data_IF_012632943734
#
_entry.id   IF_012632943734
#
_cell.length_a   1.000
_cell.length_b   1.000
_cell.length_c   1.000
_cell.angle_alpha   90.00
_cell.angle_beta   90.00
_cell.angle_gamma   90.00
#
_symmetry.space_group_name_H-M   'P 1'
#
loop_
_entity.id
_entity.type
_entity.pdbx_description
1 polymer ?
#
# COMPACT_ATOMS: atom_id res chain seq x y z
N UNK A 1 -1.79 -91.61 -41.85
CA UNK A 1 -0.26 -91.00 -41.93
C UNK A 1 -0.42 -89.36 -42.05
N UNK A 2 -0.81 -88.63 -40.80
CA UNK A 2 -1.08 -87.46 -40.94
C UNK A 2 0.71 -86.17 -40.59
N UNK A 3 0.57 -85.29 -41.15
CA UNK A 3 2.10 -84.91 -41.04
C UNK A 3 1.35 -83.50 -40.47
N UNK A 4 1.28 -83.02 -39.06
CA UNK A 4 1.02 -81.64 -38.16
C UNK A 4 2.10 -81.05 -38.51
N UNK A 5 2.12 -80.17 -39.37
CA UNK A 5 2.98 -78.44 -39.27
C UNK A 5 2.83 -77.17 -38.71
N UNK A 6 3.41 -77.82 -37.73
CA UNK A 6 2.84 -76.34 -36.50
C UNK A 6 4.12 -75.26 -36.65
N UNK A 7 3.39 -73.91 -37.44
CA UNK A 7 3.54 -72.74 -37.53
C UNK A 7 3.65 -72.21 -35.92
N UNK A 8 5.49 -71.68 -35.40
CA UNK A 8 5.86 -70.80 -34.58
C UNK A 8 5.77 -69.85 -35.44
N UNK A 9 4.91 -68.71 -34.71
CA UNK A 9 5.42 -67.32 -35.02
C UNK A 9 5.95 -67.00 -33.74
N UNK A 10 7.54 -66.34 -34.31
CA UNK A 10 7.94 -65.88 -33.42
C UNK A 10 7.69 -64.25 -33.65
N UNK A 11 7.11 -64.12 -32.47
CA UNK A 11 6.53 -62.60 -31.92
C UNK A 11 8.51 -62.11 -31.29
N UNK A 12 8.78 -60.71 -32.29
CA UNK A 12 9.93 -60.05 -31.88
C UNK A 12 9.57 -59.13 -30.90
N UNK A 13 9.71 -59.08 -29.98
CA UNK A 13 9.63 -57.98 -28.90
C UNK A 13 10.74 -56.71 -29.83
N UNK A 14 9.38 -55.95 -29.74
CA UNK A 14 10.01 -54.42 -30.69
C UNK A 14 10.44 -53.88 -29.48
N UNK A 15 11.70 -53.81 -29.07
CA UNK A 15 12.72 -52.83 -28.32
C UNK A 15 12.40 -51.00 -28.93
N UNK A 16 11.36 -50.72 -27.60
CA UNK A 16 11.16 -49.45 -27.97
C UNK A 16 12.44 -48.97 -26.95
N UNK A 17 13.29 -48.56 -27.65
CA UNK A 17 14.20 -48.02 -27.32
C UNK A 17 14.01 -46.45 -26.69
N UNK A 18 14.15 -45.92 -25.57
CA UNK A 18 13.94 -45.00 -24.65
C UNK A 18 15.05 -44.36 -25.07
N UNK A 19 15.11 -43.43 -25.98
CA UNK A 19 15.97 -42.60 -26.28
C UNK A 19 16.11 -41.37 -24.79
N UNK A 20 16.11 -41.83 -23.97
CA UNK A 20 16.45 -40.74 -22.65
C UNK A 20 17.47 -40.12 -22.48
N UNK A 21 17.82 -38.87 -23.16
CA UNK A 21 18.97 -37.82 -23.53
C UNK A 21 18.86 -36.65 -24.38
N UNK A 22 17.72 -36.85 -25.60
CA UNK A 22 18.38 -36.12 -26.43
C UNK A 22 16.71 -35.57 -26.88
N UNK A 23 17.09 -33.89 -27.14
CA UNK A 23 15.56 -33.22 -27.13
C UNK A 23 15.23 -33.69 -28.46
N UNK A 24 13.93 -33.35 -28.69
CA UNK A 24 13.35 -34.00 -30.15
C UNK A 24 13.68 -33.14 -30.86
N UNK A 25 13.23 -33.56 -32.43
CA UNK A 25 14.08 -32.66 -33.80
C UNK A 25 12.79 -31.33 -33.49
N UNK A 26 11.63 -31.00 -33.30
CA UNK A 26 10.62 -30.36 -32.96
C UNK A 26 10.98 -28.99 -31.92
N UNK A 27 11.49 -29.87 -30.52
CA UNK A 27 12.47 -28.78 -29.58
C UNK A 27 13.66 -28.30 -30.12
N UNK A 28 14.53 -28.54 -30.75
CA UNK A 28 15.76 -28.77 -31.19
C UNK A 28 15.61 -27.70 -32.35
N UNK A 29 14.41 -27.57 -33.18
CA UNK A 29 14.03 -26.78 -34.47
C UNK A 29 13.35 -25.36 -33.76
N UNK A 30 12.74 -25.83 -32.40
CA UNK A 30 12.39 -24.22 -31.80
C UNK A 30 13.43 -23.19 -31.24
N UNK A 31 14.76 -23.93 -30.75
CA UNK A 31 15.18 -23.23 -30.14
C UNK A 31 16.28 -22.26 -31.31
N UNK A 32 16.18 -23.35 -32.34
CA UNK A 32 17.36 -22.27 -33.60
C UNK A 32 15.82 -21.08 -33.91
N UNK A 33 14.63 -21.32 -34.18
CA UNK A 33 13.70 -19.89 -34.33
C UNK A 33 14.09 -19.21 -33.14
N UNK A 34 13.89 -19.44 -32.28
CA UNK A 34 13.76 -18.39 -30.98
C UNK A 34 15.45 -17.64 -30.77
N UNK A 35 16.77 -18.33 -31.30
CA UNK A 35 18.14 -17.23 -31.65
C UNK A 35 17.95 -16.79 -32.83
N UNK A 36 16.70 -17.01 -33.70
CA UNK A 36 16.59 -16.42 -34.77
C UNK A 36 15.72 -14.57 -34.79
N UNK A 37 15.10 -15.25 -33.65
CA UNK A 37 13.80 -14.27 -33.24
C UNK A 37 12.54 -14.37 -34.56
N UNK A 38 12.44 -15.79 -34.89
CA UNK A 38 11.39 -15.70 -35.86
C UNK A 38 10.43 -16.15 -34.76
N UNK A 39 9.55 -15.60 -34.34
CA UNK A 39 8.66 -15.90 -33.41
C UNK A 39 7.80 -16.82 -33.40
N UNK A 40 6.76 -16.67 -34.63
CA UNK A 40 5.74 -17.49 -35.08
C UNK A 40 6.46 -18.77 -35.47
N UNK A 41 7.54 -19.12 -36.03
CA UNK A 41 7.99 -20.31 -36.23
C UNK A 41 8.02 -20.88 -34.71
N UNK A 42 9.26 -20.60 -33.93
CA UNK A 42 9.34 -20.40 -32.55
C UNK A 42 8.03 -20.97 -31.77
N UNK A 43 7.00 -20.17 -31.72
CA UNK A 43 5.71 -20.87 -31.21
C UNK A 43 5.13 -22.05 -31.76
N UNK A 44 5.16 -22.21 -33.36
CA UNK A 44 5.07 -23.46 -33.92
C UNK A 44 5.22 -25.01 -33.43
N UNK A 45 6.84 -24.71 -33.54
CA UNK A 45 7.76 -25.89 -33.02
C UNK A 45 7.68 -26.04 -31.49
N UNK A 46 7.32 -25.34 -30.43
CA UNK A 46 7.49 -25.41 -29.57
C UNK A 46 6.02 -26.55 -28.97
N UNK A 47 5.10 -25.87 -29.37
CA UNK A 47 3.88 -26.67 -29.58
C UNK A 47 3.75 -28.17 -29.94
N UNK A 48 4.35 -28.10 -31.39
CA UNK A 48 4.68 -29.36 -31.31
C UNK A 48 5.82 -30.19 -30.60
N UNK A 49 6.78 -29.40 -30.28
CA UNK A 49 7.45 -30.20 -29.12
C UNK A 49 7.24 -30.36 -27.60
N UNK A 50 5.93 -29.62 -27.26
CA UNK A 50 5.45 -30.28 -26.36
C UNK A 50 4.31 -31.73 -26.49
N UNK A 51 3.95 -31.80 -27.40
CA UNK A 51 2.98 -32.86 -28.20
C UNK A 51 4.20 -33.55 -28.56
N UNK A 52 5.21 -33.77 -28.97
CA UNK A 52 6.12 -35.18 -28.37
C UNK A 52 7.10 -35.60 -27.21
N UNK A 53 6.92 -34.35 -26.07
CA UNK A 53 7.52 -34.45 -25.05
C UNK A 53 6.90 -33.69 -24.08
N UNK A 54 5.19 -34.18 -24.25
CA UNK A 54 4.36 -33.84 -22.77
C UNK A 54 4.50 -33.32 -21.76
N UNK A 55 6.00 -33.81 -21.49
CA UNK A 55 6.66 -34.34 -19.44
C UNK A 55 7.92 -33.74 -19.53
N UNK A 56 8.15 -32.20 -20.84
CA UNK A 56 9.63 -31.70 -20.47
C UNK A 56 9.37 -30.36 -20.33
N UNK A 57 9.92 -30.14 -18.99
CA UNK A 57 9.34 -28.97 -18.14
C UNK A 57 10.35 -27.90 -18.97
N UNK A 58 11.47 -28.25 -19.51
CA UNK A 58 12.11 -26.94 -20.11
C UNK A 58 11.21 -26.64 -21.93
N UNK A 59 10.30 -27.51 -22.27
CA UNK A 59 9.61 -27.01 -23.10
C UNK A 59 8.58 -26.09 -22.83
N UNK A 60 7.76 -26.56 -21.97
CA UNK A 60 6.85 -25.28 -21.18
C UNK A 60 7.48 -24.32 -20.44
N UNK A 61 8.50 -24.07 -20.11
CA UNK A 61 8.83 -22.34 -19.65
C UNK A 61 9.02 -22.28 -20.74
N UNK A 62 9.42 -22.65 -21.88
CA UNK A 62 9.79 -21.62 -23.37
C UNK A 62 8.77 -21.12 -23.53
N UNK A 63 7.64 -22.00 -23.76
CA UNK A 63 6.09 -21.74 -23.92
C UNK A 63 5.87 -20.26 -23.22
N UNK A 64 5.91 -20.86 -22.03
CA UNK A 64 5.69 -19.70 -20.93
C UNK A 64 6.07 -18.04 -21.67
N UNK A 65 7.25 -18.12 -21.29
CA UNK A 65 8.41 -16.78 -21.41
C UNK A 65 8.51 -16.76 -22.97
N UNK A 66 8.42 -17.25 -24.34
CA UNK A 66 8.60 -16.64 -25.36
C UNK A 66 6.98 -17.08 -25.97
N UNK A 67 6.12 -17.03 -25.75
CA UNK A 67 4.84 -17.66 -26.79
C UNK A 67 3.92 -16.12 -25.33
N UNK A 68 3.38 -17.46 -24.34
CA UNK A 68 2.04 -16.54 -23.54
C UNK A 68 2.50 -14.90 -23.19
N UNK A 69 3.99 -15.02 -22.53
CA UNK A 69 4.40 -13.48 -21.79
C UNK A 69 4.51 -12.85 -22.83
N UNK A 70 4.82 -12.86 -24.07
CA UNK A 70 4.98 -12.30 -25.09
C UNK A 70 3.85 -11.57 -25.78
N UNK A 71 3.01 -12.03 -25.59
CA UNK A 71 1.27 -11.53 -26.33
C UNK A 71 0.35 -10.99 -24.75
N UNK A 72 1.40 -11.50 -23.65
CA UNK A 72 0.48 -10.71 -22.17
C UNK A 72 -0.70 -11.36 -22.07
N UNK A 73 -0.23 -12.68 -22.20
CA UNK A 73 -1.41 -14.36 -21.89
C UNK A 73 -0.68 -14.75 -20.48
N UNK A 74 -0.97 -14.05 -19.23
CA UNK A 74 -0.26 -13.85 -18.28
C UNK A 74 -0.94 -15.59 -17.58
N UNK A 75 -2.05 -15.85 -17.86
CA UNK A 75 -2.66 -16.81 -17.16
C UNK A 75 -2.08 -18.46 -17.84
N UNK A 76 -2.33 -18.31 -19.25
CA UNK A 76 -1.20 -19.47 -19.94
C UNK A 76 0.22 -19.63 -19.71
N UNK A 77 0.88 -18.44 -19.86
CA UNK A 77 2.17 -18.07 -18.90
C UNK A 77 2.24 -19.19 -17.66
N UNK A 78 1.45 -18.67 -16.54
CA UNK A 78 1.61 -18.97 -15.04
C UNK A 78 0.95 -20.81 -15.58
N UNK A 79 0.11 -21.01 -16.28
CA UNK A 79 -0.54 -22.36 -16.19
C UNK A 79 1.08 -23.12 -17.02
N UNK A 80 1.84 -22.57 -18.04
CA UNK A 80 3.21 -23.56 -18.24
C UNK A 80 3.66 -23.98 -17.21
N UNK A 81 4.31 -22.70 -16.41
CA UNK A 81 4.88 -22.33 -15.15
C UNK A 81 5.02 -23.68 -14.18
N UNK A 82 3.59 -23.46 -13.68
CA UNK A 82 2.67 -24.17 -12.96
C UNK A 82 3.54 -26.07 -13.49
N UNK A 83 3.04 -25.90 -14.18
CA UNK A 83 3.15 -27.42 -14.74
C UNK A 83 4.58 -27.90 -15.14
N UNK A 84 5.27 -27.19 -15.31
CA UNK A 84 6.71 -26.81 -15.56
C UNK A 84 7.39 -27.53 -14.01
N UNK A 85 7.03 -26.64 -12.93
CA UNK A 85 7.49 -26.57 -11.81
C UNK A 85 6.66 -28.01 -11.28
N UNK A 86 5.47 -28.75 -11.88
CA UNK A 86 5.05 -30.00 -11.14
C UNK A 86 5.39 -30.59 -11.91
N UNK A 87 6.16 -30.64 -13.07
CA UNK A 87 6.89 -32.02 -13.84
C UNK A 87 8.16 -32.04 -12.63
N UNK A 88 9.04 -30.92 -12.83
CA UNK A 88 10.37 -31.59 -12.51
C UNK A 88 11.08 -30.16 -12.33
N UNK A 89 10.51 -29.58 -10.59
CA UNK A 89 11.16 -28.25 -10.34
C UNK A 89 12.81 -28.05 -10.07
N UNK A 90 13.61 -29.43 -9.67
CA UNK A 90 14.98 -29.61 -9.83
C UNK A 90 15.89 -29.27 -11.30
N UNK A 91 15.15 -30.25 -12.53
CA UNK A 91 15.43 -30.10 -13.72
C UNK A 91 16.33 -28.69 -13.81
N UNK A 92 17.67 -28.91 -14.40
CA UNK A 92 18.46 -27.62 -14.65
C UNK A 92 18.03 -27.21 -16.53
N UNK A 93 17.93 -26.25 -16.23
CA UNK A 93 17.88 -25.57 -17.81
C UNK A 93 18.79 -24.14 -17.59
N UNK A 94 19.71 -24.17 -18.83
CA UNK A 94 21.36 -24.92 -18.61
C UNK A 94 21.04 -25.17 -17.04
N UNK A 95 21.82 -24.83 -16.50
CA UNK A 95 22.20 -24.47 -15.07
C UNK A 95 21.55 -24.10 -14.24
N UNK A 96 20.39 -23.76 -13.95
CA UNK A 96 19.38 -23.74 -13.19
C UNK A 96 18.14 -24.48 -12.73
N UNK A 97 17.82 -24.73 -11.60
CA UNK A 97 16.65 -25.03 -11.30
C UNK A 97 15.33 -24.73 -11.90
N UNK A 98 14.19 -25.39 -12.69
CA UNK A 98 12.97 -24.68 -13.29
C UNK A 98 12.36 -24.22 -12.53
N UNK A 99 12.30 -24.40 -11.15
CA UNK A 99 11.80 -23.47 -10.27
C UNK A 99 12.00 -22.36 -9.65
N UNK A 100 13.55 -22.09 -9.73
CA UNK A 100 13.82 -20.62 -9.76
C UNK A 100 14.14 -19.54 -10.92
N UNK A 101 14.24 -20.93 -12.22
CA UNK A 101 14.09 -19.99 -13.42
C UNK A 101 12.26 -19.14 -13.40
N UNK A 102 11.37 -19.95 -13.40
CA UNK A 102 10.42 -19.55 -12.87
C UNK A 102 9.97 -18.36 -12.30
N UNK A 103 10.75 -18.16 -10.97
CA UNK A 103 10.65 -17.87 -10.41
C UNK A 103 10.88 -16.66 -10.53
N UNK A 104 12.35 -16.61 -11.18
CA UNK A 104 13.01 -15.14 -11.76
C UNK A 104 12.45 -14.43 -13.02
N UNK A 105 11.39 -14.99 -13.93
CA UNK A 105 10.58 -15.04 -14.99
C UNK A 105 9.71 -14.29 -14.46
N UNK A 106 8.94 -14.61 -13.58
CA UNK A 106 7.80 -14.59 -12.84
C UNK A 106 8.34 -12.92 -12.01
N UNK A 107 9.02 -13.03 -11.70
CA UNK A 107 9.24 -11.36 -10.84
C UNK A 107 9.69 -10.59 -11.60
N UNK A 108 10.94 -10.95 -12.94
CA UNK A 108 10.86 -9.91 -14.04
C UNK A 108 9.56 -9.48 -14.77
N UNK A 109 8.49 -10.03 -15.07
CA UNK A 109 7.57 -9.77 -15.62
C UNK A 109 6.68 -9.01 -15.01
N UNK A 110 6.28 -9.25 -13.35
CA UNK A 110 5.98 -8.33 -12.77
C UNK A 110 6.19 -7.41 -12.02
N UNK A 111 7.76 -6.73 -12.10
CA UNK A 111 8.34 -5.98 -11.78
C UNK A 111 8.15 -4.70 -13.07
N UNK A 112 8.03 -5.15 -14.34
CA UNK A 112 7.87 -4.66 -15.55
C UNK A 112 6.56 -3.86 -15.75
N UNK A 113 5.46 -4.81 -15.32
CA UNK A 113 4.13 -4.74 -15.25
C UNK A 113 3.95 -3.69 -14.05
N UNK A 114 4.27 -4.03 -13.09
CA UNK A 114 4.04 -3.36 -12.05
C UNK A 114 4.80 -1.28 -11.61
N UNK A 115 5.61 -1.46 -12.54
CA UNK A 115 6.52 0.28 -12.83
C UNK A 115 5.38 0.83 -13.29
N UNK A 116 5.03 -0.02 -14.52
CA UNK A 116 4.00 0.52 -15.18
C UNK A 116 3.22 0.98 -15.53
N UNK A 117 2.29 0.14 -14.14
CA UNK A 117 1.16 0.74 -13.81
C UNK A 117 1.44 1.66 -12.24
N UNK A 118 2.12 1.61 -12.01
CA UNK A 118 2.78 2.73 -10.80
C UNK A 118 3.34 4.21 -11.54
N UNK A 119 3.43 4.02 -12.29
CA UNK A 119 3.76 5.59 -13.55
C UNK A 119 2.31 6.12 -13.58
N UNK A 120 1.37 5.24 -14.37
CA UNK A 120 -0.34 5.44 -14.47
C UNK A 120 -1.00 6.20 -13.10
N UNK A 121 -0.37 5.57 -11.88
CA UNK A 121 -0.90 5.74 -10.55
C UNK A 121 0.02 7.28 -9.97
N UNK A 122 1.11 7.77 -10.51
CA UNK A 122 1.49 8.91 -10.53
C UNK A 122 1.24 9.34 -11.57
N UNK A 123 1.02 9.61 -12.80
CA UNK A 123 0.12 10.60 -13.88
C UNK A 123 -1.37 10.84 -13.21
N UNK A 124 -1.95 9.98 -12.53
CA UNK A 124 -3.06 10.22 -11.80
C UNK A 124 -2.95 11.15 -10.71
N UNK A 125 -1.91 10.81 -9.87
CA UNK A 125 -1.44 11.60 -9.15
C UNK A 125 -1.78 13.35 -9.17
N UNK A 126 -0.67 13.12 -9.93
CA UNK A 126 -0.66 15.38 -10.59
C UNK A 126 -2.04 15.71 -11.82
N UNK A 127 -2.71 14.69 -12.70
CA UNK A 127 -3.62 15.25 -12.96
C UNK A 127 -5.20 15.10 -12.25
N UNK A 128 -5.43 13.89 -11.46
CA UNK A 128 -6.33 14.00 -10.94
C UNK A 128 -7.57 13.32 -11.67
N UNK A 129 -7.02 13.12 -13.23
CA UNK A 129 -7.98 12.78 -13.81
C UNK A 129 -8.82 10.95 -13.63
N UNK A 130 -9.77 10.73 -14.13
CA UNK A 130 -10.05 9.37 -13.10
C UNK A 130 -9.94 8.64 -14.22
N UNK A 131 -10.27 8.86 -15.78
CA UNK A 131 -9.89 7.84 -16.42
C UNK A 131 -8.01 7.35 -16.94
N UNK A 132 -7.39 8.10 -16.27
CA UNK A 132 -5.92 7.78 -15.83
C UNK A 132 -6.15 6.35 -14.61
N UNK A 133 -6.34 7.25 -13.47
CA UNK A 133 -6.64 6.22 -12.18
C UNK A 133 -7.36 4.52 -12.98
N UNK A 134 -8.28 4.71 -13.70
CA UNK A 134 -9.19 3.60 -14.51
C UNK A 134 -8.23 2.44 -15.12
N UNK A 135 -7.24 3.10 -16.09
CA UNK A 135 -6.15 2.52 -16.38
C UNK A 135 -5.09 1.89 -15.52
N UNK A 136 -4.65 2.58 -14.80
CA UNK A 136 -3.70 2.08 -13.65
C UNK A 136 -4.47 1.33 -13.09
N UNK A 137 -5.82 1.19 -12.34
CA UNK A 137 -6.14 -0.41 -11.49
C UNK A 137 -6.07 -1.17 -13.02
N UNK A 138 -6.48 -1.37 -14.34
CA UNK A 138 -6.41 -1.97 -15.31
C UNK A 138 -5.16 -3.06 -15.12
N UNK A 139 -3.68 -1.63 -15.37
CA UNK A 139 -3.09 -2.42 -15.53
C UNK A 139 -2.32 -2.78 -14.47
N UNK A 140 -2.57 -2.54 -13.02
CA UNK A 140 -2.54 -3.46 -11.52
C UNK A 140 -3.04 -4.46 -11.88
N UNK A 141 -4.80 -4.84 -12.32
CA UNK A 141 -5.00 -6.12 -12.33
C UNK A 141 -4.15 -7.32 -12.94
N UNK A 142 -3.67 -6.76 -14.23
CA UNK A 142 -2.79 -7.71 -15.37
C UNK A 142 -1.66 -7.63 -14.36
N UNK A 143 -0.93 -6.88 -13.40
CA UNK A 143 0.17 -6.99 -13.23
C UNK A 143 0.22 -8.13 -11.80
N UNK A 144 -0.93 -8.43 -10.85
CA UNK A 144 -1.61 -9.27 -10.31
C UNK A 144 -2.10 -10.30 -11.17
N UNK A 145 -2.07 -10.65 -12.27
CA UNK A 145 -2.41 -11.28 -12.82
C UNK A 145 -0.75 -12.86 -13.01
N UNK A 146 -0.12 -11.41 -13.34
CA UNK A 146 1.80 -11.39 -13.37
C UNK A 146 2.07 -12.75 -12.22
N UNK A 147 1.64 -12.46 -10.98
CA UNK A 147 2.34 -12.89 -9.66
C UNK A 147 1.53 -12.29 -8.83
N UNK A 148 0.32 -13.32 -8.11
CA UNK A 148 -0.57 -13.39 -7.36
C UNK A 148 -0.14 -12.96 -5.95
N UNK A 149 0.96 -13.53 -5.95
CA UNK A 149 1.82 -13.68 -4.33
C UNK A 149 2.69 -12.08 -4.02
N UNK A 150 2.69 -11.25 -5.19
CA UNK A 150 2.92 -10.02 -4.57
C UNK A 150 2.09 -8.93 -4.28
N UNK A 151 1.88 -8.68 -2.50
CA UNK A 151 1.20 -8.06 -1.71
C UNK A 151 0.79 -6.50 -2.29
N UNK A 152 1.93 -5.88 -2.95
CA UNK A 152 2.36 -4.36 -3.06
C UNK A 152 1.47 -4.16 -4.26
N UNK A 153 1.02 -5.13 -5.01
CA UNK A 153 -0.10 -4.88 -5.80
C UNK A 153 -1.73 -4.56 -5.61
N UNK A 154 -1.89 -5.49 -4.46
CA UNK A 154 -2.85 -5.32 -3.97
C UNK A 154 -3.08 -4.28 -2.95
N UNK A 155 -2.44 -3.71 -2.17
CA UNK A 155 -2.01 -2.11 -1.39
C UNK A 155 -2.21 -1.54 -2.09
N UNK A 156 -1.89 -1.30 -3.43
CA UNK A 156 -2.08 0.04 -4.78
C UNK A 156 -3.85 -0.39 -5.17
N UNK A 157 -3.63 -1.25 -5.69
CA UNK A 157 -5.32 -1.86 -5.96
C UNK A 157 -6.53 -1.10 -4.80
N UNK A 158 -6.16 -1.83 -4.03
CA UNK A 158 -7.02 -1.17 -2.27
C UNK A 158 -7.01 0.52 -2.61
N UNK A 159 -5.42 0.81 -2.92
CA UNK A 159 -5.97 2.83 -2.75
C UNK A 159 -6.77 3.25 -4.51
N UNK A 160 -6.15 2.69 -5.36
CA UNK A 160 -6.92 2.57 -6.35
C UNK A 160 -8.70 2.74 -6.24
N UNK A 161 -9.13 1.87 -5.91
CA UNK A 161 -10.25 1.48 -6.17
C UNK A 161 -10.89 2.09 -4.94
N UNK A 162 -9.94 2.33 -3.82
CA UNK A 162 -11.16 3.64 -2.62
C UNK A 162 -10.81 5.18 -3.16
N UNK A 163 -10.55 5.41 -3.79
CA UNK A 163 -10.07 6.65 -5.38
C UNK A 163 -11.15 6.54 -6.02
N UNK A 164 -11.42 5.46 -6.42
CA UNK A 164 -12.49 5.29 -7.39
C UNK A 164 -14.04 5.34 -6.67
N UNK A 165 -14.11 5.22 -5.33
CA UNK A 165 -15.15 5.01 -4.95
C UNK A 165 -15.75 3.49 -4.70
N UNK A 166 -14.98 2.63 -5.27
CA UNK A 166 -15.49 1.36 -4.75
C UNK A 166 -14.77 0.72 -4.00
N UNK A 167 -15.74 0.83 -2.79
CA UNK A 167 -15.02 0.30 -1.39
C UNK A 167 -15.38 -1.34 -0.85
N UNK A 168 -15.93 -2.12 -1.78
CA UNK A 168 -15.87 -3.61 -1.88
C UNK A 168 -14.86 -4.23 -2.73
N UNK A 169 -14.65 -3.54 -3.37
CA UNK A 169 -13.22 -3.98 -4.06
C UNK A 169 -11.77 -3.15 -3.19
N UNK A 170 -12.05 -1.75 -2.98
CA UNK A 170 -10.81 -1.87 -2.04
C UNK A 170 -10.28 -2.18 -0.49
N UNK A 171 -11.89 -2.81 0.04
CA UNK A 171 -11.52 -3.80 0.85
C UNK A 171 -10.92 -4.98 0.69
N UNK A 172 -11.48 -5.82 -0.42
CA UNK A 172 -10.94 -6.85 -0.91
C UNK A 172 -9.40 -6.52 -1.00
N UNK A 173 -9.02 -5.85 -1.73
CA UNK A 173 -7.71 -6.00 -2.01
C UNK A 173 -6.58 -5.49 -0.99
N UNK A 174 -6.90 -4.55 -0.31
CA UNK A 174 -6.63 -4.19 1.43
C UNK A 174 -6.19 -5.43 2.04
N UNK A 175 -7.34 -6.60 2.52
CA UNK A 175 -7.15 -7.72 3.00
C UNK A 175 -6.40 -8.45 2.30
N UNK A 176 -6.69 -9.19 0.84
CA UNK A 176 -5.24 -9.62 0.38
C UNK A 176 -3.59 -8.93 0.37
N UNK A 177 -3.68 -7.89 0.35
CA UNK A 177 -2.17 -7.57 0.92
C UNK A 177 -2.19 -7.85 2.43
N UNK A 178 -2.53 -7.81 3.16
CA UNK A 178 -2.34 -8.33 4.75
C UNK A 178 -2.25 -9.57 4.74
N UNK A 179 -3.22 -10.58 3.75
CA UNK A 179 -3.03 -11.83 3.94
C UNK A 179 -1.72 -11.95 3.95
N UNK A 180 -0.84 -11.46 2.45
CA UNK A 180 0.62 -11.70 1.80
C UNK A 180 1.06 -11.44 2.48
N UNK A 181 1.07 -10.07 3.20
CA UNK A 181 2.54 -9.22 4.03
C UNK A 181 1.55 -9.25 5.39
N UNK A 182 1.70 -9.84 5.72
CA UNK A 182 0.83 -10.04 7.36
C UNK A 182 1.65 -8.84 7.94
N UNK A 183 2.95 -8.73 8.24
CA UNK A 183 4.06 -8.17 9.23
C UNK A 183 4.62 -6.73 8.79
N UNK A 184 3.46 -6.21 7.20
CA UNK A 184 3.85 -4.69 6.71
C UNK A 184 3.17 -4.03 7.27
N UNK A 185 3.70 -3.09 7.88
CA UNK A 185 3.29 -1.55 8.35
C UNK A 185 2.07 -0.90 7.58
N UNK A 186 2.79 -0.67 6.36
CA UNK A 186 1.87 0.02 5.00
C UNK A 186 0.16 -0.64 4.62
N UNK A 187 0.71 -2.10 4.96
CA UNK A 187 -0.43 -2.66 3.94
C UNK A 187 -1.83 -2.66 5.55
N UNK A 188 -1.58 -3.28 6.77
CA UNK A 188 -2.07 -3.14 8.17
C UNK A 188 -2.74 -1.56 8.38
N UNK A 189 -2.08 -1.00 8.51
CA UNK A 189 -2.09 0.92 8.11
C UNK A 189 -3.30 1.05 6.88
N UNK A 190 -2.90 0.60 6.02
CA UNK A 190 -3.76 0.62 4.63
C UNK A 190 -5.32 0.44 4.58
N UNK A 191 -5.15 -0.45 5.75
CA UNK A 191 -6.47 -1.82 5.73
C UNK A 191 -7.13 -0.88 6.65
N UNK A 192 -6.68 -0.33 8.08
CA UNK A 192 -7.01 0.17 9.10
C UNK A 192 -7.61 1.51 8.14
N UNK A 193 -6.97 2.00 7.46
CA UNK A 193 -7.78 3.47 6.96
C UNK A 193 -9.11 3.36 6.25
N UNK A 194 -9.07 1.99 5.11
CA UNK A 194 -10.31 1.94 4.45
C UNK A 194 -11.16 1.50 5.36
N UNK A 195 -11.46 0.24 6.45
CA UNK A 195 -12.21 -0.29 6.91
C UNK A 195 -12.84 1.02 7.61
N UNK A 196 -12.00 1.91 8.41
CA UNK A 196 -12.71 3.04 9.18
C UNK A 196 -13.61 4.28 8.31
N UNK A 197 -13.06 4.22 7.33
CA UNK A 197 -13.97 5.06 6.19
C UNK A 197 -15.20 4.79 5.57
N UNK A 198 -15.20 2.75 5.81
CA UNK A 198 -16.38 2.49 5.21
C UNK A 198 -17.29 2.00 6.25
N UNK A 199 -16.83 2.78 7.15
CA UNK A 199 -18.20 2.08 8.73
C UNK A 199 -17.33 1.35 9.83
N UNK A 200 -16.66 0.63 8.93
CA UNK A 200 -15.99 -0.76 9.69
C UNK A 200 -15.18 -0.47 11.04
N UNK A 201 -15.58 0.46 12.09
CA UNK A 201 -15.11 1.14 12.93
C UNK A 201 -13.71 -0.19 13.66
N UNK A 202 -14.87 -1.20 14.30
CA UNK A 202 -14.38 -2.27 15.33
C UNK A 202 -13.30 -2.79 14.60
N UNK A 203 -13.34 -2.79 13.38
CA UNK A 203 -12.23 -4.10 12.86
C UNK A 203 -11.51 -3.24 12.47
N UNK A 204 -11.21 -1.60 11.80
CA UNK A 204 -10.25 -1.05 11.58
C UNK A 204 -8.83 -0.48 12.82
N UNK A 205 -9.49 -0.96 14.23
CA UNK A 205 -8.87 -0.89 15.75
C UNK A 205 -7.97 -1.88 15.76
N UNK A 206 -7.97 -3.15 15.29
CA UNK A 206 -7.15 -4.30 15.16
C UNK A 206 -6.14 -4.30 14.12
N UNK A 207 -6.42 -3.44 12.67
CA UNK A 207 -5.53 -3.14 11.85
C UNK A 207 -4.40 -2.48 12.45
N UNK A 208 -4.90 -1.41 12.53
CA UNK A 208 -4.12 0.04 13.26
C UNK A 208 -2.97 -0.53 14.45
N UNK A 209 -4.07 -1.28 15.59
CA UNK A 209 -3.37 -1.59 16.12
C UNK A 209 -1.87 -2.43 15.60
N UNK A 210 -2.22 -3.37 15.10
CA UNK A 210 -1.17 -4.12 14.35
C UNK A 210 0.04 -3.44 13.66
N UNK A 211 -0.56 -2.50 13.16
CA UNK A 211 0.64 -1.41 12.42
C UNK A 211 1.34 -0.55 13.55
N UNK A 212 1.11 -0.45 14.44
CA UNK A 212 1.28 0.24 15.89
C UNK A 212 2.28 -0.46 16.23
N UNK A 213 2.16 -1.66 16.31
CA UNK A 213 2.62 -2.77 17.07
C UNK A 213 4.06 -3.29 16.27
N UNK A 214 4.19 -3.14 14.80
CA UNK A 214 4.76 -2.93 13.97
C UNK A 214 6.09 -1.85 13.94
N UNK A 215 5.53 -0.42 14.23
CA UNK A 215 5.97 1.00 14.07
C UNK A 215 5.44 1.20 15.56
N UNK A 216 6.17 1.40 16.56
CA UNK A 216 5.36 1.88 17.72
C UNK A 216 5.39 3.30 18.05
N UNK A 217 6.26 4.49 16.82
CA UNK A 217 6.32 5.58 16.90
C UNK A 217 5.97 6.28 16.43
N UNK A 218 5.25 5.49 14.67
CA UNK A 218 4.52 6.05 13.65
C UNK A 218 2.76 6.48 14.12
N UNK A 219 3.48 8.30 14.22
CA UNK A 219 2.46 9.49 14.37
C UNK A 219 1.12 9.54 14.13
N UNK A 220 0.98 8.93 12.54
CA UNK A 220 -0.18 9.11 11.69
C UNK A 220 -0.90 7.87 12.55
N UNK A 221 -0.51 6.47 12.55
CA UNK A 221 -0.96 5.12 13.00
C UNK A 221 -1.82 5.18 14.62
N UNK A 222 -0.81 6.34 15.41
CA UNK A 222 -1.07 6.51 16.82
C UNK A 222 -2.61 7.80 16.59
N UNK A 223 -2.11 8.40 15.84
CA UNK A 223 -3.40 9.75 16.05
C UNK A 223 -4.77 8.79 15.10
N UNK A 224 -4.50 7.78 14.16
CA UNK A 224 -5.80 7.20 13.79
C UNK A 224 -6.08 6.09 14.74
N UNK A 225 -5.53 5.52 15.69
CA UNK A 225 -6.22 4.40 16.54
C UNK A 225 -6.82 5.59 17.78
N UNK A 226 -6.06 6.43 17.75
CA UNK A 226 -7.03 7.70 19.07
C UNK A 226 -8.30 8.21 18.20
N UNK A 227 -8.30 8.23 16.68
CA UNK A 227 -9.25 9.46 16.29
C UNK A 227 -10.41 8.39 16.26
N UNK A 228 -10.09 6.96 16.27
CA UNK A 228 -11.26 5.63 16.07
C UNK A 228 -11.85 5.45 17.20
N UNK A 229 -10.73 5.54 18.77
CA UNK A 229 -11.54 4.92 19.77
C UNK A 229 -12.53 6.49 20.31
N UNK A 230 -12.16 7.72 19.86
CA UNK A 230 -12.90 8.68 19.96
C UNK A 230 -14.48 8.62 19.24
N UNK A 231 -14.28 8.01 17.96
CA UNK A 231 -15.81 7.92 17.17
C UNK A 231 -16.14 6.84 17.56
N UNK A 232 -15.83 6.18 18.37
CA UNK A 232 -16.56 4.67 18.66
C UNK A 232 -16.80 5.31 20.31
N UNK A 233 -16.64 6.50 20.66
CA UNK A 233 -17.27 7.08 22.06
C UNK A 233 -16.22 6.40 23.24
N UNK A 234 -15.18 5.95 22.55
CA UNK A 234 -13.97 5.04 23.84
C UNK A 234 -13.38 6.25 24.43
N UNK A 235 -13.82 6.68 25.07
CA UNK A 235 -12.89 8.67 24.95
C UNK A 235 -11.39 8.53 26.21
N UNK A 236 -11.56 7.20 26.78
CA UNK A 236 -10.72 7.47 27.76
C UNK A 236 -9.45 6.69 27.37
N UNK A 237 -9.56 5.39 25.72
CA UNK A 237 -8.43 4.38 25.46
C UNK A 237 -8.08 5.92 24.39
N UNK A 238 -8.89 6.32 23.62
CA UNK A 238 -8.44 7.85 22.99
C UNK A 238 -7.31 8.52 23.07
N UNK A 239 -7.20 8.90 24.36
CA UNK A 239 -6.26 10.03 25.33
C UNK A 239 -5.36 8.94 25.83
N UNK A 240 -5.52 7.35 27.02
CA UNK A 240 -4.56 6.75 26.90
C UNK A 240 -3.43 5.97 25.71
N UNK A 241 -4.15 6.51 24.32
CA UNK A 241 -3.55 5.91 23.46
C UNK A 241 -2.06 6.83 22.97
N UNK A 242 -2.34 8.23 23.23
CA UNK A 242 -1.45 9.10 22.73
C UNK A 242 -0.51 9.22 24.40
N UNK A 243 -0.85 9.02 25.04
CA UNK A 243 -0.13 8.80 26.74
C UNK A 243 0.97 7.37 26.62
N UNK A 244 0.75 6.20 26.41
CA UNK A 244 1.63 5.31 26.27
C UNK A 244 2.52 5.72 24.81
N UNK A 245 2.08 6.35 23.95
CA UNK A 245 3.13 7.18 22.90
C UNK A 245 4.34 7.79 23.20
N UNK A 246 3.20 9.12 23.93
CA UNK A 246 4.54 9.93 24.74
C UNK A 246 5.33 9.00 26.09
N UNK A 247 5.18 8.40 26.35
CA UNK A 247 5.56 7.54 27.49
C UNK A 247 7.11 6.64 26.50
N UNK A 248 6.53 6.35 25.32
CA UNK A 248 7.97 5.90 25.23
C UNK A 248 8.57 6.06 23.97
N UNK A 249 8.42 7.56 23.29
CA UNK A 249 8.78 8.63 22.61
C UNK A 249 10.12 9.13 23.46
N UNK A 250 11.16 9.25 22.41
CA UNK A 250 12.64 9.69 22.86
C UNK A 250 13.00 10.86 22.39
N UNK A 251 12.71 10.90 20.87
CA UNK A 251 12.48 12.59 19.66
C UNK A 251 11.74 13.55 20.04
N UNK A 252 12.31 14.08 20.56
CA UNK A 252 11.98 15.46 21.05
C UNK A 252 10.88 16.14 20.34
N UNK A 253 11.00 16.50 18.86
CA UNK A 253 10.10 16.67 17.82
C UNK A 253 8.86 15.82 17.71
N UNK A 254 9.31 14.76 17.57
CA UNK A 254 7.84 13.62 17.44
C UNK A 254 7.42 13.55 18.99
N UNK A 255 7.34 14.00 19.81
CA UNK A 255 7.42 13.98 21.18
C UNK A 255 6.41 15.32 21.70
N UNK A 256 6.81 16.66 21.01
CA UNK A 256 6.09 17.36 21.05
C UNK A 256 5.16 17.21 19.90
N UNK A 257 4.66 16.79 19.15
CA UNK A 257 3.85 16.57 18.39
C UNK A 257 2.64 15.80 18.48
N UNK A 258 3.20 14.64 19.73
CA UNK A 258 2.42 13.34 20.24
C UNK A 258 1.50 14.74 21.41
N UNK A 259 2.13 15.48 21.95
CA UNK A 259 1.57 16.28 23.14
C UNK A 259 0.82 17.07 22.66
N UNK A 260 0.88 17.97 21.51
CA UNK A 260 0.17 18.67 20.46
C UNK A 260 -1.36 18.24 20.11
N UNK A 261 -1.12 16.90 19.59
CA UNK A 261 -2.59 16.00 18.90
C UNK A 261 -3.06 15.76 20.56
N UNK A 262 -2.53 15.09 21.52
CA UNK A 262 -3.41 15.25 22.63
C UNK A 262 -3.77 16.28 23.43
N UNK A 263 -3.22 17.55 23.42
CA UNK A 263 -4.01 19.30 23.54
C UNK A 263 -5.02 19.21 22.78
N UNK A 264 -4.77 18.51 21.11
CA UNK A 264 -6.11 18.83 20.40
C UNK A 264 -7.40 17.83 20.47
N UNK A 265 -7.11 16.89 21.43
CA UNK A 265 -7.84 15.89 21.70
C UNK A 265 -8.60 15.76 23.06
N UNK A 266 -8.35 16.54 24.22
CA UNK A 266 -8.59 16.85 25.14
C UNK A 266 -9.40 18.07 25.30
N UNK A 267 -8.96 19.15 23.97
CA UNK A 267 -9.81 20.12 23.64
C UNK A 267 -11.40 19.62 23.25
N UNK A 268 -11.18 18.53 22.44
CA UNK A 268 -12.10 18.13 21.55
C UNK A 268 -13.41 17.54 22.70
N UNK A 269 -12.77 17.03 23.64
CA UNK A 269 -13.49 16.87 24.87
C UNK A 269 -13.94 17.46 26.30
N UNK A 270 -13.82 18.41 26.14
CA UNK A 270 -13.83 19.60 26.92
C UNK A 270 -13.16 19.49 28.21
N UNK A 271 -11.91 18.71 27.93
CA UNK A 271 -10.86 18.88 29.15
C UNK A 271 -9.81 19.75 28.98
N UNK A 272 -10.15 20.93 29.23
CA UNK A 272 -9.53 22.24 28.88
C UNK A 272 -8.33 22.30 29.88
N UNK A 273 -8.17 22.17 31.28
CA UNK A 273 -6.68 22.39 31.54
C UNK A 273 -5.52 21.36 30.78
N UNK A 274 -6.01 19.64 31.04
CA UNK A 274 -5.28 18.62 30.31
C UNK A 274 -4.55 19.34 28.80
N UNK A 275 -5.83 19.88 28.00
CA UNK A 275 -5.27 20.34 26.85
C UNK A 275 -4.52 21.57 27.20
N UNK A 276 -4.32 22.15 27.77
CA UNK A 276 -3.37 23.55 28.38
C UNK A 276 -1.73 22.89 29.23
N UNK A 277 -2.01 21.83 29.91
CA UNK A 277 -0.88 21.32 30.08
C UNK A 277 -0.13 20.74 28.73
N UNK A 278 -0.97 19.99 27.97
CA UNK A 278 -0.30 18.95 26.61
C UNK A 278 0.43 20.13 25.35
N UNK A 279 -0.57 21.37 25.59
CA UNK A 279 0.25 22.14 24.37
C UNK A 279 1.19 22.91 25.31
N UNK A 280 0.98 23.00 26.59
CA UNK A 280 2.12 23.75 27.09
C UNK A 280 3.69 22.77 27.03
N UNK A 281 3.48 21.01 26.80
CA UNK A 281 4.67 20.63 26.92
C UNK A 281 5.22 20.02 25.50
N UNK A 282 3.96 20.57 24.56
CA UNK A 282 4.84 20.49 23.30
C UNK A 282 5.49 21.77 22.55
N UNK A 283 4.97 23.33 22.95
CA UNK A 283 5.59 24.31 22.69
C UNK A 283 7.11 24.20 23.80
N UNK A 284 7.22 23.59 25.01
CA UNK A 284 8.44 23.68 25.45
C UNK A 284 9.28 22.71 24.57
N UNK A 285 8.86 21.49 24.65
CA UNK A 285 10.00 20.50 23.28
C UNK A 285 10.16 21.85 21.71
N UNK A 286 9.58 22.58 21.60
CA UNK A 286 9.53 22.82 19.92
C UNK A 286 9.24 24.18 20.03
N UNK A 287 9.66 25.48 20.90
CA UNK A 287 9.20 26.85 20.66
C UNK A 287 9.86 27.36 19.60
N UNK A 288 9.85 27.06 18.77
CA UNK A 288 9.99 27.53 16.94
C UNK A 288 8.32 27.08 16.28
N UNK A 289 7.50 26.44 17.06
CA UNK A 289 6.48 25.82 16.43
C UNK A 289 5.49 26.47 17.00
N UNK A 290 4.76 27.56 16.96
CA UNK A 290 3.83 28.39 17.25
C UNK A 290 2.54 27.69 17.20
N UNK A 291 1.86 26.51 16.57
CA UNK A 291 0.95 26.04 16.66
C UNK A 291 0.15 25.38 18.39
N UNK A 292 1.24 25.23 18.65
CA UNK A 292 1.19 24.84 20.33
C UNK A 292 0.28 26.02 21.00
N UNK A 293 0.95 27.10 21.12
CA UNK A 293 0.58 28.68 20.80
C UNK A 293 -1.42 28.64 20.60
N UNK A 294 -1.36 28.79 18.99
CA UNK A 294 -2.37 28.75 18.59
C UNK A 294 -3.11 27.70 19.01
N UNK A 295 -3.33 26.58 19.39
CA UNK A 295 -3.66 25.64 20.51
C UNK A 295 -4.67 26.15 21.89
N UNK A 296 -3.24 26.62 22.46
CA UNK A 296 -3.98 27.38 23.81
C UNK A 296 -4.79 28.55 23.83
N UNK A 297 -4.72 29.52 22.99
CA UNK A 297 -5.29 30.59 22.17
C UNK A 297 -6.56 30.08 22.04
N UNK A 298 -6.98 29.22 21.27
CA UNK A 298 -7.81 28.41 21.25
C UNK A 298 -9.14 27.29 22.24
N UNK A 299 -8.27 26.60 22.79
CA UNK A 299 -8.53 26.17 24.46
C UNK A 299 -9.03 27.39 25.10
N UNK A 300 -8.42 28.16 25.42
CA UNK A 300 -9.35 29.21 26.19
C UNK A 300 -10.35 30.25 25.48
N UNK A 301 -10.33 30.53 24.57
CA UNK A 301 -11.17 30.56 23.35
C UNK A 301 -12.66 29.90 23.79
N UNK A 302 -12.37 28.61 23.78
CA UNK A 302 -13.70 27.75 23.80
C UNK A 302 -14.09 27.60 25.25
N UNK A 303 -13.34 27.69 26.34
CA UNK A 303 -13.47 27.60 27.73
C UNK A 303 -13.69 28.65 28.18
N UNK A 304 -14.14 30.01 27.32
CA UNK A 304 -14.56 31.25 27.68
C UNK A 304 -13.79 31.86 29.00
N UNK A 305 -12.42 31.78 28.53
CA UNK A 305 -11.64 32.13 29.57
C UNK A 305 -10.86 33.23 28.97
N UNK A 306 -11.75 34.29 28.25
CA UNK A 306 -11.19 35.58 27.48
C UNK A 306 -10.15 36.24 27.69
N UNK A 307 -9.63 36.31 29.62
CA UNK A 307 -8.42 36.83 29.24
C UNK A 307 -7.18 36.08 29.13
N UNK A 308 -7.16 34.89 29.32
CA UNK A 308 -6.24 33.95 28.81
C UNK A 308 -5.98 33.50 27.32
N UNK A 309 -7.03 33.44 26.63
CA UNK A 309 -6.74 33.71 24.97
C UNK A 309 -6.23 34.90 24.54
N UNK A 310 -6.77 36.08 25.40
CA UNK A 310 -6.00 37.70 25.07
C UNK A 310 -4.59 37.55 25.14
N UNK A 311 -4.01 36.75 26.22
CA UNK A 311 -2.77 36.61 26.23
C UNK A 311 -1.96 36.26 25.35
N UNK A 312 -2.28 34.38 25.14
CA UNK A 312 -2.00 33.76 24.20
C UNK A 312 -1.97 34.87 22.43
N UNK A 313 -2.80 34.97 22.26
CA UNK A 313 -3.15 35.90 21.26
C UNK A 313 -2.10 37.15 21.08
N UNK A 314 -1.85 37.76 21.65
CA UNK A 314 -0.80 38.73 21.92
C UNK A 314 0.50 38.69 21.83
N UNK A 315 0.68 36.99 22.68
CA UNK A 315 2.04 36.58 22.36
C UNK A 315 2.11 36.03 20.74
N UNK A 316 0.98 35.15 20.18
CA UNK A 316 1.44 35.14 18.67
C UNK A 316 1.46 36.36 17.49
N UNK A 317 0.81 37.54 18.19
CA UNK A 317 0.91 38.30 17.13
C UNK A 317 2.49 39.34 17.78
N UNK A 318 3.13 38.84 18.91
CA UNK A 318 4.95 39.26 18.95
C UNK A 318 5.45 38.48 18.29
N UNK A 319 5.42 36.96 17.93
CA UNK A 319 6.25 35.91 17.37
C UNK A 319 5.93 35.74 15.38
N UNK A 320 4.53 36.52 15.14
CA UNK A 320 4.19 36.06 14.20
C UNK A 320 3.71 37.45 13.70
N UNK A 321 4.36 38.98 13.52
CA UNK A 321 3.41 40.09 13.27
C UNK A 321 2.37 40.57 12.03
N UNK A 322 2.98 39.57 11.11
CA UNK A 322 2.27 39.76 9.69
C UNK A 322 1.28 38.77 9.47
N UNK A 323 0.74 37.61 10.77
CA UNK A 323 -0.36 36.85 10.76
C UNK A 323 -1.49 37.38 10.95
N UNK A 324 -2.33 37.44 9.82
CA UNK A 324 -3.66 38.33 9.74
C UNK A 324 -4.59 37.58 10.63
N UNK A 325 -4.57 36.05 11.34
CA UNK A 325 -5.18 35.36 11.49
C UNK A 325 -5.14 35.62 13.29
N UNK A 326 -4.32 35.45 13.82
CA UNK A 326 -4.07 36.12 15.32
C UNK A 326 -4.57 37.21 15.28
N UNK A 327 -4.39 38.58 14.64
CA UNK A 327 -5.70 39.67 14.65
C UNK A 327 -6.52 39.36 15.22
N UNK A 328 -7.13 38.25 14.00
CA UNK A 328 -8.69 38.19 13.90
C UNK A 328 -9.34 37.33 15.24
N UNK A 329 -8.21 36.35 15.74
CA UNK A 329 -8.68 35.71 17.07
C UNK A 329 -8.63 36.85 18.13
N UNK A 330 -7.36 37.70 18.52
CA UNK A 330 -7.81 38.89 19.79
C UNK A 330 -8.59 39.66 19.04
N UNK A 331 -9.76 40.06 18.09
CA UNK A 331 -10.62 40.71 17.88
C UNK A 331 -11.93 39.78 18.53
N UNK A 332 -11.96 38.94 17.92
CA UNK A 332 -13.03 38.00 18.63
C UNK A 332 -12.92 37.93 20.09
N UNK A 333 -11.66 37.70 20.40
CA UNK A 333 -11.65 37.66 22.20
C UNK A 333 -12.20 39.00 22.58
N UNK A 334 -11.93 40.08 22.06
CA UNK A 334 -11.62 41.09 22.61
C UNK A 334 -13.49 42.08 22.32
N UNK A 335 -14.10 41.26 21.35
CA UNK A 335 -15.67 41.49 21.43
C UNK A 335 -16.38 40.85 22.67
N UNK A 336 -16.21 39.42 22.64
CA UNK A 336 -15.98 39.03 24.15
C UNK A 336 -16.61 39.70 25.42
N UNK A 337 -15.06 40.24 25.38
CA UNK A 337 -14.69 40.93 26.33
C UNK A 337 -15.94 42.22 26.53
N UNK A 338 -16.35 42.72 25.49
CA UNK A 338 -16.76 44.15 25.77
C UNK A 338 -16.35 45.09 24.99
N UNK A 339 -14.76 45.15 24.86
CA UNK A 339 -14.02 46.03 24.25
C UNK A 339 -14.09 46.20 22.77
N UNK A 340 -15.49 46.78 21.77
CA UNK A 340 -15.39 46.96 20.82
C UNK A 340 -14.41 47.71 19.90
N UNK A 341 -13.47 48.96 20.72
CA UNK A 341 -12.67 49.64 19.90
C UNK A 341 -11.58 48.98 19.95
N UNK A 342 -11.24 48.40 20.75
CA UNK A 342 -10.18 47.21 20.77
C UNK A 342 -10.02 45.99 19.37
N UNK A 343 -11.44 45.84 19.66
CA UNK A 343 -11.97 44.94 18.71
C UNK A 343 -11.95 45.19 17.30
N UNK A 344 -12.21 46.49 16.97
CA UNK A 344 -12.19 47.49 15.71
C UNK A 344 -11.04 47.27 14.79
N UNK A 345 -9.76 48.08 15.71
CA UNK A 345 -8.50 48.24 16.00
C UNK A 345 -7.53 46.88 15.33
N UNK A 346 -8.08 45.50 16.21
CA UNK A 346 -7.53 44.49 15.81
C UNK A 346 -7.79 44.22 14.02
N UNK A 347 -9.03 44.22 14.13
CA UNK A 347 -9.37 43.67 12.83
C UNK A 347 -9.00 44.76 11.24
N UNK A 348 -9.47 46.12 11.25
CA UNK A 348 -8.34 46.76 10.69
C UNK A 348 -6.76 46.45 10.40
N UNK A 349 -6.56 45.91 11.54
CA UNK A 349 -4.95 45.58 11.29
C UNK A 349 -4.78 43.99 10.39
N UNK A 350 -5.74 43.17 10.84
CA UNK A 350 -5.83 42.01 9.82
C UNK A 350 -6.12 42.11 8.57
N UNK A 351 -6.78 43.35 8.27
CA UNK A 351 -7.43 43.74 6.78
C UNK A 351 -6.29 44.24 6.34
N UNK A 352 -5.53 44.67 6.89
CA UNK A 352 -4.35 45.65 5.94
C UNK A 352 -3.17 44.62 5.72
N UNK A 353 -2.95 43.14 6.68
CA UNK A 353 -2.34 42.36 6.25
C UNK A 353 -2.70 41.59 5.12
N UNK A 354 -3.90 41.38 4.43
CA UNK A 354 -4.39 40.95 3.23
C UNK A 354 -4.63 41.60 2.07
N UNK A 355 -4.20 43.26 2.04
CA UNK A 355 -4.50 43.92 1.01
C UNK A 355 -2.76 43.76 0.54
#
# INVERSE_FOLDING_TARGET
MSLNIRTRILLLPVLSLAFWGCPSQEYTSAKLYIQNKDWEKAEEFLFEALEVEPDNPEVMVQIGYHVHAKKGEWDQMNEMFDQAIATDPDKKIPDRPVSEMVFNYRAMFWADNYNSAVRLFNEYKASREKSTLEKAVQKFEETANVDATQGQTYSILATCYFELGNEELAVHNARKATEIMPDDFQSNLALGQILSRTGNKEESVAFVKKAIDIDPSNRVAIRQLATLYYDLGEKEKSVETFEAAIKTETDKMRKSDLYFNLGVLNMQLDHFQEAEDAFMYAYDLNPEDTEALVGMAQTFENAEKWRRASKFYRELIALEPDNPAHYKGMARVLIKQGDMDGATRYFEKAKKLVE
#
